data_IF_558266294352
#
_entry.id   IF_558266294352
#
_cell.length_a   1.000
_cell.length_b   1.000
_cell.length_c   1.000
_cell.angle_alpha   90.00
_cell.angle_beta   90.00
_cell.angle_gamma   90.00
#
_symmetry.space_group_name_H-M   'P 1'
#
loop_
_entity.id
_entity.type
_entity.pdbx_description
1 polymer ?
#
# COMPACT_ATOMS: atom_id res chain seq x y z
N UNK A 1 -7.19 24.53 3.93
CA UNK A 1 -6.52 23.70 3.20
C UNK A 1 -5.27 22.87 3.12
N UNK A 2 -5.28 22.04 3.41
CA UNK A 2 -3.76 21.45 4.30
C UNK A 2 -3.53 19.97 4.07
N UNK A 3 -4.07 19.39 2.95
CA UNK A 3 -4.05 17.62 3.18
C UNK A 3 -2.91 17.22 1.70
N UNK A 4 -2.34 18.06 1.33
CA UNK A 4 -1.31 17.91 0.21
C UNK A 4 -0.35 17.94 0.26
N UNK A 5 0.68 18.41 1.10
CA UNK A 5 2.01 18.88 1.56
C UNK A 5 2.34 18.38 2.78
N UNK A 6 2.32 17.13 3.18
CA UNK A 6 3.22 16.34 3.88
C UNK A 6 3.56 14.86 3.46
N UNK A 7 3.95 15.25 2.09
CA UNK A 7 5.16 14.49 1.21
C UNK A 7 6.85 14.45 1.20
N UNK A 8 6.89 15.37 2.07
CA UNK A 8 8.15 16.05 2.81
C UNK A 8 8.89 15.86 4.12
N UNK A 9 7.93 15.10 5.26
CA UNK A 9 8.25 14.88 6.40
C UNK A 9 7.97 13.50 6.62
N UNK A 10 8.97 12.37 6.01
CA UNK A 10 9.00 10.99 6.32
C UNK A 10 10.42 10.62 6.31
N UNK A 11 11.45 11.46 5.38
CA UNK A 11 13.11 11.39 5.68
C UNK A 11 13.62 11.46 7.64
N UNK A 12 12.78 11.37 8.38
CA UNK A 12 13.19 11.80 9.82
C UNK A 12 12.42 10.90 10.55
N UNK A 13 11.55 9.43 9.86
CA UNK A 13 11.16 9.00 10.92
C UNK A 13 12.12 7.27 10.66
N UNK A 14 12.94 7.22 11.50
CA UNK A 14 13.54 6.04 12.25
C UNK A 14 12.84 5.28 12.69
N UNK A 15 11.81 4.34 11.79
CA UNK A 15 10.83 3.21 12.52
C UNK A 15 11.41 1.73 12.17
N UNK A 16 11.70 1.25 12.86
CA UNK A 16 12.85 -0.39 12.04
C UNK A 16 11.39 -0.96 10.85
N UNK A 17 12.50 -1.40 10.57
CA UNK A 17 11.39 -1.94 8.97
C UNK A 17 10.60 -2.98 9.59
N UNK A 18 9.41 -3.06 9.84
CA UNK A 18 8.50 -3.38 9.96
C UNK A 18 8.41 -4.47 8.68
N UNK A 19 8.64 -5.85 9.31
CA UNK A 19 8.48 -7.18 7.95
C UNK A 19 6.88 -7.11 8.20
N UNK A 20 6.52 -6.89 6.46
CA UNK A 20 5.45 -7.61 5.77
C UNK A 20 5.18 -8.11 5.02
N UNK A 21 6.56 -8.96 5.01
CA UNK A 21 6.62 -10.63 4.54
C UNK A 21 5.53 -11.12 3.87
N UNK A 22 4.49 -11.76 4.56
CA UNK A 22 3.04 -12.03 3.80
C UNK A 22 2.54 -11.35 2.99
N UNK A 23 2.07 -9.84 3.33
CA UNK A 23 1.55 -8.87 2.46
C UNK A 23 2.97 -8.23 1.37
N UNK A 24 3.83 -8.48 1.93
CA UNK A 24 4.66 -8.22 0.21
C UNK A 24 4.66 -9.03 -0.86
N UNK A 25 4.92 -10.48 -0.09
CA UNK A 25 4.73 -11.17 -1.10
C UNK A 25 3.16 -11.56 -2.08
N UNK A 26 2.04 -11.61 -1.38
CA UNK A 26 1.22 -11.25 -2.12
C UNK A 26 0.95 -10.45 -2.94
N UNK A 27 1.45 -8.85 -2.62
CA UNK A 27 1.60 -7.84 -3.78
C UNK A 27 2.13 -8.41 -4.58
N UNK A 28 3.44 -8.31 -4.60
CA UNK A 28 4.81 -8.76 -5.85
C UNK A 28 3.95 -9.95 -6.56
N UNK A 29 3.04 -11.44 -5.92
CA UNK A 29 2.31 -12.30 -6.86
C UNK A 29 0.93 -11.34 -7.71
N UNK A 30 0.38 -9.94 -7.03
CA UNK A 30 -0.67 -9.50 -7.09
C UNK A 30 -0.30 -8.83 -8.55
N UNK A 31 0.90 -8.01 -8.46
CA UNK A 31 1.95 -7.32 -9.78
C UNK A 31 2.11 -8.17 -10.77
N UNK A 32 2.67 -9.00 -10.64
CA UNK A 32 2.98 -10.17 -11.96
C UNK A 32 1.28 -10.53 -12.99
N UNK A 33 0.40 -11.01 -12.22
CA UNK A 33 -0.67 -11.28 -12.35
C UNK A 33 -1.74 -9.87 -13.06
N UNK A 34 -1.01 -8.92 -12.41
CA UNK A 34 -1.52 -7.72 -13.13
C UNK A 34 -0.68 -7.32 -14.46
N UNK A 35 0.00 -7.61 -14.54
CA UNK A 35 1.28 -7.54 -15.75
C UNK A 35 1.78 -6.50 -15.82
N UNK A 36 2.05 -5.83 -14.47
CA UNK A 36 3.42 -4.63 -13.92
C UNK A 36 4.59 -5.10 -13.25
N UNK A 37 5.47 -4.85 -14.04
CA UNK A 37 6.87 -5.02 -13.50
C UNK A 37 7.57 -5.04 -11.69
N UNK A 38 8.33 -6.53 -11.41
CA UNK A 38 8.09 -6.10 -9.77
C UNK A 38 9.10 -5.43 -9.46
N UNK A 39 8.92 -4.05 -9.31
CA UNK A 39 9.93 -2.77 -9.00
C UNK A 39 10.15 -2.41 -7.57
N UNK A 40 10.81 -2.75 -6.64
CA UNK A 40 10.67 -2.68 -5.17
C UNK A 40 10.15 -1.41 -5.26
N UNK A 41 10.94 -0.31 -5.67
CA UNK A 41 10.04 1.05 -5.45
C UNK A 41 8.71 1.36 -5.83
N UNK A 42 7.94 0.36 -6.38
CA UNK A 42 6.46 0.58 -6.46
C UNK A 42 5.89 -0.14 -4.74
N UNK A 43 6.30 -1.64 -4.53
CA UNK A 43 6.24 -2.28 -3.52
C UNK A 43 5.96 -1.63 -2.00
N UNK A 44 7.38 -0.88 -2.16
CA UNK A 44 7.37 0.19 -1.22
C UNK A 44 6.39 1.22 -0.87
N UNK A 45 6.08 1.90 -1.94
CA UNK A 45 5.06 2.73 -1.98
C UNK A 45 3.54 2.30 -1.61
N UNK A 46 3.16 0.38 -2.06
CA UNK A 46 2.25 0.10 -1.96
C UNK A 46 1.90 -0.10 -0.11
N UNK A 47 3.73 -0.34 0.54
CA UNK A 47 3.48 -0.44 1.77
C UNK A 47 3.35 0.92 2.50
N UNK A 48 3.45 2.31 1.86
CA UNK A 48 3.47 3.23 2.79
C UNK A 48 1.70 3.75 2.63
N UNK A 49 1.15 3.39 1.44
CA UNK A 49 0.19 3.41 1.03
C UNK A 49 -1.07 2.45 2.05
N UNK A 50 -0.70 1.93 2.40
CA UNK A 50 -1.49 0.33 3.56
C UNK A 50 -1.14 1.07 4.88
N UNK A 51 0.38 1.38 5.38
CA UNK A 51 0.41 2.01 6.72
C UNK A 51 -0.43 3.46 6.97
N UNK A 52 -0.30 4.63 5.68
CA UNK A 52 -0.96 5.37 5.65
C UNK A 52 -2.50 5.52 6.14
N UNK A 53 -3.21 4.35 5.39
CA UNK A 53 -4.37 3.81 5.40
C UNK A 53 -4.87 3.07 6.71
N UNK A 54 -4.39 2.98 7.26
CA UNK A 54 -4.04 1.82 8.56
C UNK A 54 -4.43 3.19 10.06
N UNK A 55 -3.51 3.84 9.51
CA UNK A 55 -3.64 5.18 10.40
C UNK A 55 -4.44 6.43 10.28
N UNK A 56 -5.05 6.68 9.03
CA UNK A 56 -5.69 7.46 8.38
C UNK A 56 -6.54 7.17 7.51
N UNK A 57 -8.03 7.20 7.39
CA UNK A 57 -8.97 6.84 6.61
C UNK A 57 -8.92 8.06 5.40
N UNK A 58 -8.24 9.01 5.23
CA UNK A 58 -8.43 9.92 4.07
C UNK A 58 -6.69 9.86 3.15
N UNK A 59 -6.53 9.59 2.51
CA UNK A 59 -5.05 9.89 1.28
C UNK A 59 -5.33 10.47 0.26
N UNK A 60 -4.66 11.23 -0.91
CA UNK A 60 -4.59 11.06 -1.47
C UNK A 60 -3.10 10.79 -2.54
N UNK A 61 -3.41 10.12 -3.64
CA UNK A 61 -2.24 9.64 -4.34
C UNK A 61 -1.74 10.79 -5.47
N UNK A 62 -0.77 11.27 -5.43
CA UNK A 62 -0.94 13.08 -6.46
C UNK A 62 0.62 11.99 -7.31
N UNK A 63 0.71 13.06 -8.12
CA UNK A 63 1.84 12.89 -9.51
C UNK A 63 1.39 12.85 -10.63
N UNK A 64 2.39 13.13 -11.82
CA UNK A 64 2.32 12.84 -12.92
C UNK A 64 1.33 11.48 -13.66
N UNK A 65 0.55 12.32 -14.58
CA UNK A 65 -0.13 11.25 -15.72
C UNK A 65 0.22 10.19 -15.49
N UNK A 66 0.03 8.79 -16.33
CA UNK A 66 0.71 7.33 -16.30
C UNK A 66 2.26 7.10 -15.05
N UNK A 67 1.54 7.20 -14.35
CA UNK A 67 2.84 7.03 -12.95
C UNK A 67 1.86 5.71 -12.43
N UNK A 68 1.13 5.06 -13.09
CA UNK A 68 0.84 3.62 -11.96
C UNK A 68 -0.18 3.69 -10.59
N UNK A 69 -0.57 5.03 -10.34
CA UNK A 69 -1.15 5.24 -8.99
C UNK A 69 -2.66 4.18 -8.86
N UNK A 70 -3.32 4.51 -10.25
CA UNK A 70 -4.28 3.77 -10.12
C UNK A 70 -3.94 2.22 -9.70
N UNK A 71 -2.34 2.00 -10.35
CA UNK A 71 -2.88 0.13 -10.33
C UNK A 71 -2.06 0.10 -8.74
N UNK A 72 -1.34 1.00 -8.13
CA UNK A 72 -1.01 1.19 -7.02
C UNK A 72 -2.37 0.73 -6.22
N UNK A 73 -3.37 1.59 -5.84
CA UNK A 73 -4.23 1.21 -5.13
C UNK A 73 -5.14 -0.64 -5.68
N UNK A 74 -5.13 -0.77 -6.72
CA UNK A 74 -5.25 -1.65 -7.19
C UNK A 74 -4.67 -3.23 -6.76
N UNK A 75 -3.59 -3.23 -6.87
CA UNK A 75 -2.70 -4.65 -6.01
C UNK A 75 -3.02 -4.27 -5.02
N UNK A 76 -2.87 -3.06 -4.13
CA UNK A 76 -2.64 -3.38 -2.46
C UNK A 76 -4.17 -3.90 -1.99
N UNK A 77 -4.98 -3.27 -2.89
CA UNK A 77 -6.89 -4.02 -2.89
C UNK A 77 -7.06 -5.81 -2.99
N UNK A 78 -6.30 -6.03 -3.79
CA UNK A 78 -6.13 -7.48 -4.20
C UNK A 78 -4.93 -8.27 -3.17
N UNK A 79 -3.87 -7.47 -2.99
CA UNK A 79 -2.74 -8.25 -1.99
C UNK A 79 -3.68 -8.36 -0.55
N UNK A 80 -4.73 -7.36 -0.24
CA UNK A 80 -5.43 -6.92 1.26
C UNK A 80 -6.18 -8.58 0.97
N UNK A 81 -7.50 -8.34 -0.29
CA UNK A 81 -7.97 -9.62 -0.36
C UNK A 81 -7.37 -11.35 -0.49
N UNK A 82 -5.87 -11.25 -1.12
CA UNK A 82 -5.79 -11.98 -0.53
C UNK A 82 -4.65 -12.48 0.35
N UNK A 83 -4.64 -12.19 1.66
CA UNK A 83 -3.98 -11.67 2.88
C UNK A 83 -5.34 -12.17 3.67
N UNK A 84 -6.33 -12.19 3.61
CA UNK A 84 -7.73 -11.56 4.02
C UNK A 84 -7.21 -12.67 5.62
N UNK A 85 -7.74 -12.64 7.05
CA UNK A 85 -7.54 -13.31 7.95
C UNK A 85 -5.69 -13.72 8.49
N UNK A 86 -4.80 -13.07 7.53
CA UNK A 86 -4.05 -13.20 7.79
C UNK A 86 -3.49 -12.24 9.29
N UNK A 87 -2.33 -12.36 10.17
CA UNK A 87 -2.08 -11.27 11.24
C UNK A 87 -0.93 -10.63 10.98
N UNK A 88 -1.54 -8.68 10.83
CA UNK A 88 -0.98 -7.83 10.71
C UNK A 88 0.12 -7.37 11.68
N UNK A 89 1.06 -7.02 11.66
CA UNK A 89 1.55 -6.30 12.46
C UNK A 89 1.29 -4.89 13.39
N UNK A 90 0.53 -4.32 13.08
CA UNK A 90 -1.06 -3.66 13.49
C UNK A 90 -1.72 -4.40 14.92
N UNK A 91 -1.46 -5.77 14.48
CA UNK A 91 -2.15 -6.54 15.56
C UNK A 91 -3.76 -6.88 15.54
N UNK A 92 -4.25 -6.26 14.32
CA UNK A 92 -5.52 -6.68 13.65
C UNK A 92 -5.26 -7.36 12.62
N UNK A 93 -6.60 -8.31 12.17
CA UNK A 93 -6.55 -9.38 10.99
C UNK A 93 -6.43 -8.25 9.71
N UNK A 94 -5.80 -8.89 8.74
CA UNK A 94 -5.83 -8.08 7.16
C UNK A 94 -7.80 -8.54 7.03
N UNK A 95 -7.71 -7.62 6.64
CA UNK A 95 -9.15 -6.96 5.87
C UNK A 95 -9.72 -7.07 4.65
N UNK A 96 -10.54 -7.55 4.19
CA UNK A 96 -10.66 -7.33 2.84
C UNK A 96 -11.05 -5.83 2.13
N UNK A 97 -10.97 -5.13 1.59
CA UNK A 97 -11.20 -4.38 0.84
C UNK A 97 -12.25 -3.87 -0.25
N UNK A 98 -13.27 -3.32 0.48
CA UNK A 98 -14.56 -3.43 -0.38
C UNK A 98 -14.10 -2.06 -1.25
N UNK A 99 -14.57 -1.65 -2.84
CA UNK A 99 -14.86 -0.63 -3.18
C UNK A 99 -15.74 -0.20 -4.12
N UNK A 100 -16.66 0.83 -3.43
CA UNK A 100 -17.75 1.17 -3.88
C UNK A 100 -18.00 1.74 -4.87
N UNK A 101 -18.10 1.29 -6.38
CA UNK A 101 -18.25 2.42 -7.55
C UNK A 101 -19.34 1.73 -8.29
#
# INVERSE_FOLDING_TARGET
>A
MRIILEFYCTFLYREKPIDYGDLEDSMRKNCLKSGLEDVDGFITKCIQLYETTVVRHGLMLVGPTGSGKTRCYEVLKKALTSTEGKDSPAGTPYEEVHTLY
#
